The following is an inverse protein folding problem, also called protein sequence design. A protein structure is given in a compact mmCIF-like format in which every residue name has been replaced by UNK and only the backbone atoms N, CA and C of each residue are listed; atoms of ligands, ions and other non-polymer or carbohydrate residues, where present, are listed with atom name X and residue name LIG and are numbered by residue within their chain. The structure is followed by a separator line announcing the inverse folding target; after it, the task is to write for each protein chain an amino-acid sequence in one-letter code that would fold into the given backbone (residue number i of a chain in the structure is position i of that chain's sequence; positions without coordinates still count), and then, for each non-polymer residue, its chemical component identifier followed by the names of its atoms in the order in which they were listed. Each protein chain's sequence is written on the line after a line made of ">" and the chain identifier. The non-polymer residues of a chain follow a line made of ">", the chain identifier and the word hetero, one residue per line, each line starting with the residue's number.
data_IF_149198953989
#
_entry.id   IF_149198953989
#
_cell.length_a   1.000
_cell.length_b   1.000
_cell.length_c   1.000
_cell.angle_alpha   90.00
_cell.angle_beta   90.00
_cell.angle_gamma   90.00
#
_symmetry.space_group_name_H-M   'P 1'
#
loop_
_entity.id
_entity.type
_entity.pdbx_description
1 polymer ?
#
# COMPACT_ATOMS: atom_id res chain seq x y z
N UNK A 1 -3.06 -23.11 18.56
CA UNK A 1 -1.45 -23.86 17.94
C UNK A 1 -1.48 -24.14 16.85
N UNK A 2 -2.07 -25.46 16.48
CA UNK A 2 -1.89 -25.89 15.18
C UNK A 2 -2.41 -25.26 14.18
N UNK A 3 -3.37 -24.84 13.78
CA UNK A 3 -3.97 -23.82 12.87
C UNK A 3 -3.26 -22.67 12.80
N UNK A 4 -2.16 -21.77 13.70
CA UNK A 4 -1.41 -20.97 13.56
C UNK A 4 -0.04 -21.46 13.00
N UNK A 5 0.24 -22.51 12.96
CA UNK A 5 1.46 -23.11 12.60
C UNK A 5 1.25 -23.41 11.48
N UNK A 6 0.29 -23.75 10.61
CA UNK A 6 -0.51 -24.75 9.48
C UNK A 6 -0.31 -23.10 8.54
N UNK A 7 -1.02 -22.06 8.98
CA UNK A 7 -1.64 -21.11 8.57
C UNK A 7 -0.31 -20.52 7.55
N UNK A 8 1.19 -20.30 7.53
CA UNK A 8 2.09 -19.57 6.45
C UNK A 8 2.39 -21.30 5.59
N UNK A 9 2.39 -22.24 6.00
CA UNK A 9 3.12 -24.00 5.18
C UNK A 9 1.56 -24.06 4.06
N UNK A 10 0.80 -24.53 5.01
CA UNK A 10 -1.09 -25.04 4.38
C UNK A 10 -1.70 -23.78 4.75
N UNK A 11 -2.46 -23.24 4.24
CA UNK A 11 -3.72 -22.48 4.65
C UNK A 11 -4.95 -23.20 4.37
N UNK A 12 -5.47 -23.64 3.59
CA UNK A 12 -6.07 -24.43 3.22
C UNK A 12 -6.58 -25.29 4.59
N UNK A 13 -5.50 -26.29 4.75
CA UNK A 13 -5.30 -27.27 5.97
C UNK A 13 -5.82 -26.57 7.48
N UNK A 14 -4.97 -25.44 7.47
CA UNK A 14 -5.55 -24.09 8.78
C UNK A 14 -6.86 -23.81 8.58
N UNK A 15 -7.54 -23.56 7.10
CA UNK A 15 -9.14 -22.79 7.81
C UNK A 15 -10.03 -23.79 7.94
N UNK A 16 -9.34 -25.14 7.56
CA UNK A 16 -10.40 -26.54 7.38
C UNK A 16 -10.42 -26.84 9.18
N UNK A 17 -9.14 -26.68 9.86
CA UNK A 17 -8.94 -26.83 11.57
C UNK A 17 -9.92 -25.80 11.86
N UNK A 18 -9.72 -24.35 11.56
CA UNK A 18 -10.49 -23.72 12.13
C UNK A 18 -12.26 -23.48 12.02
N UNK A 19 -12.44 -23.94 11.10
CA UNK A 19 -14.11 -24.52 10.78
C UNK A 19 -14.57 -25.35 12.16
N UNK A 20 -13.62 -26.38 12.38
CA UNK A 20 -14.13 -26.85 13.33
C UNK A 20 -14.18 -27.29 14.64
N UNK A 21 -13.99 -25.53 14.86
CA UNK A 21 -13.06 -25.24 16.18
C UNK A 21 -14.87 -24.54 16.69
N UNK A 22 -15.36 -24.41 18.22
CA UNK A 22 -16.26 -24.19 18.43
C UNK A 22 -16.30 -23.61 19.33
N UNK A 23 -16.69 -21.61 18.85
CA UNK A 23 -15.95 -20.74 19.43
C UNK A 23 -16.38 -19.98 20.97
N UNK A 24 -17.89 -21.06 21.21
CA UNK A 24 -18.11 -21.07 22.33
C UNK A 24 -17.49 -21.56 23.91
N UNK A 25 -16.46 -22.32 23.20
CA UNK A 25 -15.86 -22.72 24.94
C UNK A 25 -13.98 -22.70 24.39
N UNK A 26 -14.06 -20.78 23.80
CA UNK A 26 -12.81 -20.46 23.71
C UNK A 26 -12.51 -19.32 24.91
N UNK A 27 -11.37 -19.47 25.46
CA UNK A 27 -10.93 -18.11 26.48
C UNK A 27 -10.51 -17.00 25.16
N UNK A 28 -10.43 -15.16 26.21
CA UNK A 28 -10.36 -14.34 25.71
C UNK A 28 -9.04 -14.69 24.34
N UNK A 29 -7.75 -14.88 25.06
CA UNK A 29 -7.16 -15.79 24.24
C UNK A 29 -7.24 -16.12 23.07
N UNK A 30 -8.11 -17.34 23.04
CA UNK A 30 -7.97 -18.14 22.05
C UNK A 30 -8.81 -17.54 20.77
N UNK A 31 -9.88 -17.05 21.54
CA UNK A 31 -10.62 -16.07 20.47
C UNK A 31 -10.09 -15.20 19.72
N UNK A 32 -9.24 -14.36 20.65
CA UNK A 32 -8.49 -12.81 19.80
C UNK A 32 -7.75 -13.77 18.80
N UNK A 33 -6.82 -14.98 18.99
CA UNK A 33 -6.07 -15.54 18.07
C UNK A 33 -6.85 -16.37 16.62
N UNK A 34 -7.77 -16.79 16.97
CA UNK A 34 -8.68 -17.50 16.30
C UNK A 34 -9.43 -16.18 15.58
N UNK A 35 -9.72 -15.15 16.00
CA UNK A 35 -10.88 -13.96 14.88
C UNK A 35 -8.91 -13.39 13.64
N UNK A 36 -7.93 -13.23 14.92
CA UNK A 36 -6.85 -12.76 13.99
C UNK A 36 -6.29 -13.96 12.59
N UNK A 37 -6.54 -15.24 13.29
CA UNK A 37 -6.33 -16.29 12.02
C UNK A 37 -7.01 -16.78 10.47
N UNK A 38 -8.40 -16.33 10.98
CA UNK A 38 -9.46 -15.98 10.19
C UNK A 38 -9.39 -14.72 9.51
N UNK A 39 -9.08 -13.62 9.88
CA UNK A 39 -8.74 -12.95 8.70
C UNK A 39 -7.51 -12.74 8.46
N UNK A 40 -6.61 -13.46 8.71
CA UNK A 40 -5.51 -13.36 7.84
C UNK A 40 -5.80 -14.69 6.78
N UNK A 41 -6.14 -15.15 6.94
CA UNK A 41 -6.82 -16.68 6.01
C UNK A 41 -7.33 -16.02 4.54
N UNK A 42 -8.90 -14.89 5.24
CA UNK A 42 -9.13 -13.96 4.24
C UNK A 42 -8.29 -13.28 3.39
N UNK A 43 -7.40 -12.58 4.17
CA UNK A 43 -6.59 -11.32 3.18
C UNK A 43 -5.18 -12.71 2.26
N UNK A 44 -5.10 -13.78 2.90
CA UNK A 44 -4.12 -14.26 2.22
C UNK A 44 -5.01 -14.73 1.05
N UNK A 45 -5.96 -15.39 0.55
CA UNK A 45 -7.05 -15.95 -0.23
C UNK A 45 -7.62 -14.70 -0.92
N UNK A 46 -7.48 -13.04 -0.84
CA UNK A 46 -8.21 -12.28 -1.37
C UNK A 46 -9.50 -12.34 -1.21
N UNK A 47 -9.75 -13.13 0.06
CA UNK A 47 -11.64 -12.80 0.01
C UNK A 47 -12.13 -11.55 0.70
N UNK A 48 -12.50 -10.26 0.46
CA UNK A 48 -13.16 -9.34 0.85
C UNK A 48 -14.09 -9.34 1.88
N UNK A 49 -13.43 -8.28 3.23
CA UNK A 49 -14.10 -8.19 4.35
C UNK A 49 -15.54 -7.80 4.45
N UNK A 50 -16.18 -7.77 5.30
CA UNK A 50 -17.69 -7.06 5.27
C UNK A 50 -18.28 -6.64 6.71
N UNK A 51 -17.26 -6.98 7.51
CA UNK A 51 -17.21 -6.49 8.86
C UNK A 51 -15.49 -6.30 9.56
N UNK A 52 -15.48 -5.57 10.15
CA UNK A 52 -14.37 -5.19 11.66
C UNK A 52 -14.18 -5.78 12.83
N UNK A 53 -15.58 -5.98 13.09
CA UNK A 53 -15.69 -6.72 14.15
C UNK A 53 -14.49 -7.83 15.11
N UNK A 54 -14.55 -8.85 14.28
CA UNK A 54 -13.74 -9.95 14.52
C UNK A 54 -12.68 -9.55 14.82
N UNK A 55 -11.67 -9.27 13.77
CA UNK A 55 -10.59 -7.85 13.86
C UNK A 55 -10.24 -7.17 15.16
N UNK A 56 -10.92 -5.99 15.38
CA UNK A 56 -11.40 -5.20 16.62
C UNK A 56 -11.51 -5.88 17.65
N UNK A 57 -12.20 -7.17 17.93
CA UNK A 57 -11.89 -7.76 19.10
C UNK A 57 -10.53 -8.81 19.48
N UNK A 58 -9.56 -8.93 18.37
CA UNK A 58 -8.30 -9.32 18.41
C UNK A 58 -7.51 -8.67 19.04
N UNK A 59 -7.65 -7.00 18.03
CA UNK A 59 -6.76 -5.55 18.23
C UNK A 59 -7.24 -5.28 19.96
N UNK A 60 -7.90 -5.55 20.66
CA UNK A 60 -8.27 -4.85 21.67
C UNK A 60 -8.01 -5.74 22.48
N UNK A 61 -7.88 -7.36 22.39
CA UNK A 61 -7.12 -8.19 23.20
C UNK A 61 -5.52 -7.95 23.65
N UNK A 62 -4.81 -8.11 22.00
CA UNK A 62 -3.48 -8.07 21.94
C UNK A 62 -3.08 -6.33 22.30
N UNK A 63 -3.71 -5.36 22.38
CA UNK A 63 -3.60 -4.45 23.56
C UNK A 63 -2.94 -4.37 24.21
N UNK A 64 -3.80 -5.14 25.10
CA UNK A 64 -3.81 -5.05 26.48
C UNK A 64 -2.84 -6.63 26.75
N UNK A 65 -2.60 -7.78 26.34
CA UNK A 65 -2.04 -8.66 26.87
C UNK A 65 -0.97 -9.22 25.41
N UNK A 66 -1.02 -8.60 24.71
CA UNK A 66 -0.17 -8.72 23.15
C UNK A 66 1.24 -8.30 23.56
N UNK A 67 2.51 -9.16 22.76
CA UNK A 67 3.88 -8.49 22.61
C UNK A 67 3.74 -7.35 21.63
N UNK A 68 4.87 -7.14 21.02
CA UNK A 68 4.70 -6.04 19.69
C UNK A 68 4.60 -6.38 18.52
N UNK A 69 4.85 -7.66 18.52
CA UNK A 69 4.76 -8.63 17.13
C UNK A 69 3.41 -9.09 17.15
N UNK A 70 2.67 -9.24 18.03
CA UNK A 70 1.34 -9.63 18.00
C UNK A 70 0.43 -8.86 17.92
N UNK A 71 0.62 -7.38 18.26
CA UNK A 71 0.35 -6.04 18.06
C UNK A 71 0.38 -5.36 17.03
N UNK A 72 1.77 -5.45 16.32
CA UNK A 72 1.63 -5.32 14.76
C UNK A 72 1.06 -6.07 14.25
N UNK A 73 0.84 -7.92 14.30
CA UNK A 73 -0.25 -8.16 13.20
C UNK A 73 -1.73 -8.09 13.65
N UNK A 74 -1.78 -8.06 14.48
CA UNK A 74 -3.14 -7.45 14.53
C UNK A 74 -3.78 -5.90 14.26
N UNK A 75 -2.85 -5.19 14.38
CA UNK A 75 -3.07 -3.84 13.70
C UNK A 75 -2.94 -3.58 11.92
N UNK A 76 -2.02 -4.99 11.84
CA UNK A 76 -1.94 -4.75 10.60
C UNK A 76 -2.91 -5.07 9.31
N UNK A 77 -3.56 -6.64 10.56
CA UNK A 77 -5.45 -7.14 9.72
C UNK A 77 -6.11 -6.05 9.63
N UNK A 78 -6.04 -5.06 10.89
CA UNK A 78 -7.44 -4.26 10.95
C UNK A 78 -7.44 -3.29 9.71
N UNK A 79 -6.33 -2.66 10.02
CA UNK A 79 -5.98 -2.09 8.48
C UNK A 79 -6.02 -2.59 7.36
N UNK A 80 -5.94 -3.89 6.74
CA UNK A 80 -6.62 -4.46 5.71
C UNK A 80 -7.49 -4.44 5.73
N UNK A 81 -8.92 -4.91 6.73
CA UNK A 81 -10.40 -4.94 6.78
C UNK A 81 -10.81 -3.59 6.74
N UNK A 82 -10.49 -2.24 7.18
CA UNK A 82 -10.70 -1.09 6.91
C UNK A 82 -10.61 -0.96 5.34
N UNK A 83 -9.28 -1.23 4.77
CA UNK A 83 -9.21 -0.83 3.32
C UNK A 83 -10.15 -0.83 2.65
N UNK A 84 -10.17 -2.45 2.68
CA UNK A 84 -11.94 -2.93 2.18
C UNK A 84 -13.05 -2.60 1.98
N UNK A 85 -13.39 -1.91 3.78
CA UNK A 85 -14.40 -1.69 3.82
C UNK A 85 -14.34 -0.01 3.66
N UNK A 86 -13.15 0.70 2.58
CA UNK A 86 -12.93 1.94 2.33
C UNK A 86 -13.19 3.03 3.24
N UNK A 87 -12.98 2.84 4.81
CA UNK A 87 -12.00 3.55 5.95
C UNK A 87 -11.02 3.84 5.84
N UNK A 88 -10.75 4.51 4.97
CA UNK A 88 -9.60 5.41 4.34
C UNK A 88 -8.83 5.54 5.32
N UNK A 89 -9.17 6.82 6.84
CA UNK A 89 -8.31 7.08 7.42
C UNK A 89 -7.47 6.53 8.65
N UNK A 90 -8.99 5.65 8.78
CA UNK A 90 -8.88 4.48 9.79
C UNK A 90 -7.80 3.78 9.48
N UNK A 91 -7.74 2.84 8.48
CA UNK A 91 -7.11 1.76 7.50
C UNK A 91 -5.68 2.81 7.70
N UNK A 92 -4.99 3.94 7.41
CA UNK A 92 -4.11 4.76 6.90
C UNK A 92 -3.20 4.88 8.57
N UNK A 93 -3.77 5.21 9.81
CA UNK A 93 -3.71 5.29 10.69
C UNK A 93 -3.36 3.64 11.42
N UNK A 94 -3.67 2.57 11.25
CA UNK A 94 -3.45 1.23 11.94
C UNK A 94 -2.33 0.90 10.95
N UNK A 95 -2.05 0.97 9.58
CA UNK A 95 -1.14 0.94 8.52
C UNK A 95 0.09 1.05 9.46
N UNK A 96 0.21 2.99 9.88
CA UNK A 96 1.39 3.24 10.34
C UNK A 96 1.73 2.77 11.57
N UNK A 97 0.92 2.64 12.54
CA UNK A 97 0.78 1.65 13.99
C UNK A 97 1.96 0.41 13.75
N UNK A 98 1.28 -0.71 12.98
CA UNK A 98 1.39 -1.74 12.74
C UNK A 98 3.03 -1.65 12.07
N UNK A 99 3.42 -0.99 11.26
CA UNK A 99 4.69 -0.34 10.90
C UNK A 99 5.21 -0.17 12.02
N UNK A 100 5.14 1.05 12.86
CA UNK A 100 5.62 1.46 13.83
C UNK A 100 6.29 0.29 15.28
N UNK A 101 5.24 -0.29 15.17
CA UNK A 101 5.48 -1.42 15.77
C UNK A 101 5.97 -3.10 15.36
N UNK A 102 6.51 -3.41 14.18
CA UNK A 102 6.95 -3.86 13.57
C UNK A 102 8.51 -3.27 13.21
N UNK A 103 8.58 -2.49 13.08
CA UNK A 103 9.87 -2.10 13.40
C UNK A 103 10.95 -2.10 14.32
N UNK A 104 10.48 -1.80 15.46
CA UNK A 104 10.86 -2.31 17.26
C UNK A 104 11.39 -4.07 17.67
N UNK A 105 10.75 -4.60 15.85
CA UNK A 105 11.00 -5.83 16.68
C UNK A 105 12.02 -6.91 15.84
N UNK A 106 12.21 -6.27 15.29
CA UNK A 106 13.48 -6.89 13.97
C UNK A 106 12.84 -8.02 13.24
N UNK A 107 11.58 -7.77 12.64
CA UNK A 107 10.73 -8.84 12.29
C UNK A 107 10.83 -8.63 11.12
N UNK A 108 11.72 -8.28 10.13
CA UNK A 108 11.67 -8.16 8.70
C UNK A 108 10.62 -8.84 7.72
N UNK A 109 10.10 -9.74 8.06
CA UNK A 109 9.63 -10.39 7.06
C UNK A 109 8.04 -9.99 7.36
N UNK A 110 7.62 -9.67 8.37
CA UNK A 110 6.40 -9.50 8.84
C UNK A 110 6.68 -7.69 8.09
N UNK A 111 7.93 -7.07 8.62
CA UNK A 111 7.66 -5.26 7.56
C UNK A 111 7.71 -5.20 6.73
N UNK A 112 7.83 -6.37 5.89
CA UNK A 112 8.01 -6.75 4.30
C UNK A 112 6.74 -6.57 3.94
N UNK A 113 6.06 -7.54 4.51
CA UNK A 113 4.53 -7.69 4.09
C UNK A 113 3.57 -6.63 4.41
N UNK A 114 3.53 -5.85 5.55
CA UNK A 114 3.09 -4.85 5.92
C UNK A 114 3.02 -3.67 4.86
N UNK A 115 4.59 -3.64 4.53
CA UNK A 115 5.02 -2.00 3.72
C UNK A 115 4.32 -2.46 2.12
N UNK A 116 4.40 -3.27 1.52
CA UNK A 116 4.16 -3.68 0.53
C UNK A 116 2.15 -3.60 0.74
N UNK A 117 2.00 -4.30 1.16
CA UNK A 117 0.60 -4.35 1.43
C UNK A 117 -0.15 -2.25 1.86
N UNK A 118 0.27 -1.72 2.72
CA UNK A 118 0.34 -0.04 2.85
C UNK A 118 0.31 0.12 1.36
N UNK A 119 1.55 -0.07 0.55
CA UNK A 119 1.97 0.42 -0.72
C UNK A 119 0.92 0.30 -1.90
N UNK A 120 0.25 -0.75 -1.98
CA UNK A 120 -1.20 -1.05 -2.62
C UNK A 120 -2.36 -0.18 -2.01
N UNK A 121 -2.17 0.04 -0.84
CA UNK A 121 -3.51 1.15 -0.01
C UNK A 121 -3.05 2.33 -0.51
N UNK A 122 -2.32 2.78 -0.70
CA UNK A 122 -2.23 4.22 -1.00
C UNK A 122 -1.97 4.62 -2.86
N UNK A 123 -1.31 3.79 -3.34
CA UNK A 123 -2.09 3.39 -5.20
C UNK A 123 -3.59 3.38 -5.40
N UNK A 124 -4.54 2.50 -4.33
CA UNK A 124 -5.82 2.63 -4.44
C UNK A 124 -6.45 3.89 -4.29
N UNK A 125 -5.70 4.32 -3.54
CA UNK A 125 -6.33 6.41 -2.96
C UNK A 125 -5.22 7.35 -3.72
N UNK A 126 -4.67 6.99 -4.56
CA UNK A 126 -3.53 7.93 -5.95
C UNK A 126 -2.28 8.83 -4.90
N UNK A 127 -2.29 8.08 -3.90
CA UNK A 127 -1.29 8.61 -3.34
C UNK A 127 0.47 7.67 -3.50
N UNK A 128 0.66 8.31 -4.95
CA UNK A 128 2.11 7.85 -5.30
C UNK A 128 3.14 8.18 -4.78
N UNK A 129 2.90 8.57 -4.46
CA UNK A 129 4.74 9.30 -3.31
C UNK A 129 4.55 8.13 -2.34
N UNK A 130 3.70 8.16 -1.44
CA UNK A 130 3.72 7.50 0.07
C UNK A 130 4.19 6.39 -0.56
N UNK A 131 3.27 5.57 -1.31
CA UNK A 131 3.26 4.19 -2.06
C UNK A 131 4.68 3.86 -2.31
N UNK A 132 5.51 4.71 -3.28
CA UNK A 132 6.83 4.51 -3.47
C UNK A 132 7.79 4.03 -2.44
N UNK A 133 7.63 5.21 -1.12
CA UNK A 133 8.48 5.06 0.44
C UNK A 133 7.73 3.47 1.00
N UNK A 134 6.86 3.48 0.44
CA UNK A 134 6.54 2.17 1.66
C UNK A 134 6.71 1.18 0.73
N UNK A 135 7.28 1.07 -0.27
CA UNK A 135 8.12 -0.09 -1.58
C UNK A 135 9.50 0.00 -1.17
N UNK A 136 9.97 1.38 -1.55
CA UNK A 136 11.13 1.57 -0.63
C UNK A 136 11.11 0.82 0.82
N UNK A 137 10.67 0.78 1.66
CA UNK A 137 10.70 0.22 3.00
C UNK A 137 10.60 -0.99 2.96
N UNK A 138 9.65 -1.64 2.10
CA UNK A 138 9.39 -3.11 2.18
C UNK A 138 10.97 -3.78 1.41
N UNK A 139 11.26 -2.94 0.38
CA UNK A 139 12.54 -3.47 -0.17
C UNK A 139 13.93 -3.53 0.93
N UNK A 140 14.02 -2.34 1.94
CA UNK A 140 14.93 -2.48 2.62
C UNK A 140 14.47 -3.14 3.75
N UNK A 141 14.05 -3.90 4.06
CA UNK A 141 13.37 -4.82 5.38
C UNK A 141 13.66 -6.30 4.53
N UNK A 142 13.86 -6.33 3.33
CA UNK A 142 13.92 -7.64 2.28
C UNK A 142 15.43 -7.72 2.48
N UNK A 143 16.19 -6.99 2.17
CA UNK A 143 17.65 -7.33 1.90
C UNK A 143 17.95 -7.56 3.67
N UNK A 144 17.32 -6.74 5.27
CA UNK A 144 18.04 -7.18 5.88
C UNK A 144 17.26 -8.75 6.45
N UNK A 145 16.16 -9.01 5.78
CA UNK A 145 15.98 -10.47 5.87
C UNK A 145 17.09 -11.41 5.52
N UNK A 146 17.64 -10.93 4.09
CA UNK A 146 18.46 -11.44 3.47
C UNK A 146 19.82 -11.66 4.07
N UNK A 147 20.50 -10.47 4.66
CA UNK A 147 21.43 -10.89 5.57
C UNK A 147 21.41 -11.20 6.67
N UNK A 148 19.93 -11.18 7.37
CA UNK A 148 20.19 -11.54 8.37
C UNK A 148 20.37 -13.58 8.38
N UNK A 149 19.76 -14.04 7.38
CA UNK A 149 19.36 -15.56 6.91
C UNK A 149 20.76 -15.83 6.34
N UNK A 150 21.73 -15.38 5.85
CA UNK A 150 23.14 -15.92 5.74
C UNK A 150 23.81 -15.59 6.83
N UNK A 151 23.41 -14.01 8.01
CA UNK A 151 24.16 -14.64 9.26
C UNK A 151 24.35 -15.69 9.60
N UNK A 152 22.89 -16.14 9.98
CA UNK A 152 22.14 -17.52 10.81
C UNK A 152 22.93 -18.61 10.19
N UNK A 153 22.57 -19.07 8.93
CA UNK A 153 23.39 -19.91 7.82
C UNK A 153 25.06 -20.13 7.95
N UNK A 154 25.53 -19.15 8.06
CA UNK A 154 27.83 -18.71 8.28
C UNK A 154 27.50 -19.15 10.00
N UNK A 155 26.56 -18.82 11.23
CA UNK A 155 26.73 -18.68 12.84
C UNK A 155 26.65 -20.94 12.39
N UNK A 156 25.30 -21.37 11.96
CA UNK A 156 25.31 -22.83 11.46
C UNK A 156 26.42 -23.58 11.14
N UNK A 157 26.88 -23.40 10.31
CA UNK A 157 28.39 -24.15 9.79
C UNK A 157 29.46 -24.14 10.73
N UNK A 158 29.63 -22.84 11.45
CA UNK A 158 30.92 -22.68 11.97
C UNK A 158 31.04 -23.69 13.44
N UNK A 159 29.33 -23.63 13.76
CA UNK A 159 29.27 -24.73 14.79
C UNK A 159 29.15 -26.13 14.48
N UNK A 160 29.47 -26.36 13.47
CA UNK A 160 29.19 -28.39 13.26
C UNK A 160 30.65 -28.24 11.76
N UNK A 161 31.79 -27.74 12.28
CA UNK A 161 32.72 -27.85 10.99
C UNK A 161 34.11 -27.57 11.93
N UNK A 162 34.54 -28.34 12.75
CA UNK A 162 36.45 -28.11 13.30
C UNK A 162 37.14 -28.81 12.03
N UNK A 163 38.06 -28.12 11.74
CA UNK A 163 39.38 -28.47 10.99
C UNK A 163 39.57 -29.21 9.41
N UNK A 164 38.28 -30.03 9.02
CA UNK A 164 38.27 -30.91 7.69
C UNK A 164 37.77 -30.35 6.31
N UNK A 165 36.77 -29.53 6.98
CA UNK A 165 35.83 -28.56 5.82
C UNK A 165 36.39 -27.26 5.17
N UNK A 166 37.10 -26.72 6.00
CA UNK A 166 37.06 -25.80 5.54
C UNK A 166 37.52 -25.09 4.04
N UNK A 167 38.31 -25.65 3.48
CA UNK A 167 39.38 -25.06 2.37
C UNK A 167 37.82 -25.45 1.47
N UNK A 168 36.80 -26.58 1.06
CA UNK A 168 36.00 -27.04 0.17
C UNK A 168 34.45 -25.95 0.68
N UNK A 169 34.58 -25.54 1.87
CA UNK A 169 33.52 -24.81 2.54
C UNK A 169 33.66 -23.54 2.27
N UNK A 170 34.56 -22.70 2.45
CA UNK A 170 34.80 -21.59 1.53
C UNK A 170 35.42 -21.47 -0.15
N UNK A 171 35.56 -22.43 -0.62
CA UNK A 171 35.21 -22.79 -1.96
C UNK A 171 34.12 -22.40 -2.46
N UNK A 172 32.78 -22.99 -1.59
CA UNK A 172 31.50 -22.99 -2.22
C UNK A 172 30.89 -21.84 -1.88
N UNK A 173 31.18 -21.03 -0.02
CA UNK A 173 30.94 -19.86 0.51
C UNK A 173 30.96 -19.00 -0.47
N UNK A 174 32.57 -18.49 -1.22
CA UNK A 174 32.87 -17.97 -2.16
C UNK A 174 32.30 -17.71 -3.54
N UNK A 175 32.00 -18.94 -3.90
CA UNK A 175 31.10 -19.05 -5.09
C UNK A 175 30.39 -18.88 -4.92
N UNK A 176 28.88 -19.04 -3.62
CA UNK A 176 27.81 -18.53 -3.54
C UNK A 176 27.50 -16.67 -3.10
N UNK A 177 28.64 -16.79 -2.58
CA UNK A 177 28.92 -14.99 -2.34
C UNK A 177 28.66 -14.38 -3.32
N UNK A 178 30.18 -14.81 -4.57
CA UNK A 178 29.74 -14.45 -5.92
C UNK A 178 28.38 -14.49 -6.72
N UNK A 179 27.62 -15.37 -6.16
CA UNK A 179 26.25 -15.93 -6.81
C UNK A 179 24.79 -14.82 -6.04
N UNK A 180 25.30 -14.66 -4.76
CA UNK A 180 24.09 -13.85 -4.57
C UNK A 180 24.91 -12.15 -4.65
N UNK A 181 26.16 -12.02 -4.65
CA UNK A 181 26.82 -10.76 -4.94
C UNK A 181 26.23 -10.32 -6.59
N UNK A 182 26.29 -11.27 -7.64
CA UNK A 182 25.85 -10.93 -9.21
C UNK A 182 24.54 -10.90 -9.09
N UNK A 183 23.50 -11.75 -7.88
CA UNK A 183 21.80 -11.43 -7.85
C UNK A 183 22.06 -10.11 -7.48
N UNK A 184 22.46 -9.68 -6.14
CA UNK A 184 22.23 -8.53 -5.58
C UNK A 184 22.55 -6.89 -6.95
N UNK A 185 23.46 -7.78 -7.61
CA UNK A 185 23.98 -6.75 -9.15
C UNK A 185 23.20 -6.29 -10.06
N UNK A 186 22.21 -7.58 -10.35
CA UNK A 186 21.11 -7.87 -10.95
C UNK A 186 19.62 -6.98 -10.61
N UNK A 187 19.58 -7.42 -9.28
CA UNK A 187 18.31 -6.69 -8.51
C UNK A 187 18.43 -5.22 -8.07
N UNK A 188 20.10 -4.42 -8.26
CA UNK A 188 20.46 -3.29 -7.94
C UNK A 188 19.84 -2.67 -9.31
N UNK A 189 20.75 -3.72 -10.91
CA UNK A 189 20.15 -3.00 -12.07
C UNK A 189 18.66 -2.60 -12.16
N UNK A 190 17.67 -4.06 -11.66
CA UNK A 190 16.26 -3.88 -12.13
C UNK A 190 15.77 -2.91 -11.56
N UNK A 191 16.29 -2.37 -10.01
CA UNK A 191 15.53 -1.46 -9.34
C UNK A 191 16.16 -0.40 -10.28
N UNK A 192 17.03 0.12 -10.57
CA UNK A 192 17.49 1.33 -10.95
C UNK A 192 16.60 1.34 -12.36
N UNK A 193 16.45 0.65 -12.90
CA UNK A 193 15.51 0.44 -14.37
C UNK A 193 14.26 0.93 -13.97
N UNK A 194 13.40 0.17 -12.57
CA UNK A 194 12.17 0.72 -12.45
C UNK A 194 12.43 2.15 -11.60
N UNK A 195 13.13 2.63 -11.38
CA UNK A 195 13.09 3.75 -10.58
C UNK A 195 13.03 4.55 -12.08
N UNK A 196 14.03 4.53 -12.85
CA UNK A 196 13.99 5.11 -14.09
C UNK A 196 12.72 5.25 -14.96
N UNK A 197 11.87 3.73 -14.74
CA UNK A 197 10.63 3.61 -15.33
C UNK A 197 9.80 4.48 -14.62
N UNK A 198 9.67 4.77 -13.67
CA UNK A 198 8.77 5.39 -12.59
C UNK A 198 9.25 6.92 -12.41
N UNK A 199 10.13 7.59 -13.08
CA UNK A 199 10.49 8.68 -13.04
C UNK A 199 9.99 9.19 -14.69
N UNK A 200 10.28 8.56 -15.68
CA UNK A 200 9.97 8.15 -16.34
C UNK A 200 8.13 8.63 -16.87
N UNK A 201 7.57 7.42 -15.89
CA UNK A 201 5.96 7.74 -15.74
C UNK A 201 5.89 8.84 -15.13
N UNK A 202 6.37 9.36 -14.61
CA UNK A 202 6.11 10.56 -13.15
C UNK A 202 6.02 12.26 -14.55
N UNK A 203 7.38 11.61 -15.44
CA UNK A 203 7.49 13.10 -16.54
C UNK A 203 6.23 12.89 -17.10
N UNK A 204 5.72 11.92 -17.80
CA UNK A 204 4.54 11.74 -18.75
C UNK A 204 3.21 11.95 -17.77
N UNK A 205 2.99 11.82 -16.47
CA UNK A 205 1.47 12.31 -15.68
C UNK A 205 2.02 13.95 -15.92
N UNK A 206 3.07 14.68 -15.61
CA UNK A 206 3.59 16.04 -15.49
C UNK A 206 2.97 16.41 -16.92
N UNK A 207 3.89 16.15 -17.96
CA UNK A 207 3.36 16.35 -19.04
C UNK A 207 1.91 15.88 -19.73
N UNK A 208 1.21 14.90 -19.63
CA UNK A 208 -0.30 15.17 -19.54
C UNK A 208 -0.99 15.84 -18.74
N UNK A 209 -0.83 16.42 -17.55
CA UNK A 209 -1.55 17.46 -16.60
C UNK A 209 -1.37 18.85 -17.38
N UNK A 210 -0.10 19.12 -17.96
CA UNK A 210 0.31 20.54 -18.16
C UNK A 210 -0.76 20.65 -19.53
N UNK A 211 -0.68 19.43 -20.70
CA UNK A 211 -1.37 19.69 -21.78
C UNK A 211 -3.00 20.01 -21.04
N UNK A 212 -3.54 18.75 -19.97
CA UNK A 212 -4.64 19.01 -19.45
C UNK A 212 -5.18 20.32 -19.10
N UNK A 213 -4.12 20.99 -18.16
CA UNK A 213 -4.08 22.41 -17.75
C UNK A 213 -4.36 23.69 -19.43
N UNK A 214 -3.81 23.53 -20.29
CA UNK A 214 -3.88 24.24 -21.42
C UNK A 214 -4.19 23.72 -22.16
N UNK A 215 -5.24 22.38 -22.29
CA UNK A 215 -6.41 22.61 -22.62
C UNK A 215 -7.85 23.63 -22.27
N UNK A 216 -7.90 22.87 -21.17
CA UNK A 216 -9.09 23.46 -19.96
C UNK A 216 -8.50 25.36 -20.43
N UNK A 217 -7.45 26.04 -20.37
CA UNK A 217 -7.15 27.00 -20.46
C UNK A 217 -7.85 27.42 -22.23
N UNK A 218 -7.26 26.62 -23.19
CA UNK A 218 -8.13 26.52 -23.90
C UNK A 218 -9.46 26.93 -24.65
N UNK A 219 -10.07 25.81 -24.03
CA UNK A 219 -11.52 25.70 -23.42
C UNK A 219 -12.06 27.05 -23.18
N UNK A 220 -11.66 27.56 -21.55
CA UNK A 220 -12.30 28.64 -21.62
C UNK A 220 -11.93 29.92 -21.86
N UNK A 221 -10.86 29.93 -23.10
CA UNK A 221 -10.57 31.30 -23.31
C UNK A 221 -11.37 31.26 -24.97
N UNK A 222 -11.56 30.19 -25.71
CA UNK A 222 -12.32 29.72 -26.57
C UNK A 222 -13.96 29.95 -26.19
N UNK A 223 -14.34 29.93 -25.42
CA UNK A 223 -15.82 29.68 -25.01
C UNK A 223 -16.42 31.00 -25.39
N UNK A 224 -17.53 30.78 -26.08
CA UNK A 224 -18.46 31.77 -26.80
C UNK A 224 -18.79 32.73 -25.11
N UNK A 225 -19.41 32.39 -24.66
CA UNK A 225 -19.95 32.64 -23.14
C UNK A 225 -18.76 32.87 -22.66
N UNK A 226 -17.46 32.77 -22.34
CA UNK A 226 -16.37 33.41 -21.93
C UNK A 226 -15.98 35.04 -22.60
N UNK A 227 -15.98 34.89 -23.69
CA UNK A 227 -15.70 35.88 -24.95
C UNK A 227 -16.73 37.10 -24.13
N UNK A 228 -17.94 36.79 -24.32
CA UNK A 228 -19.42 37.20 -23.53
C UNK A 228 -19.15 38.17 -22.37
N UNK A 229 -18.94 37.39 -21.36
CA UNK A 229 -18.53 38.05 -19.89
C UNK A 229 -17.82 38.64 -20.32
N UNK A 230 -16.12 38.56 -21.07
CA UNK A 230 -15.25 39.60 -20.84
C UNK A 230 -15.01 40.99 -21.97
N UNK A 231 -16.30 40.77 -22.73
CA UNK A 231 -16.80 42.25 -23.67
C UNK A 231 -17.60 42.62 -22.67
N UNK A 232 -18.87 41.82 -21.15
CA UNK A 232 -19.32 42.36 -20.37
C UNK A 232 -18.48 43.61 -19.28
N UNK A 233 -17.80 42.68 -19.24
CA UNK A 233 -16.53 43.58 -18.11
C UNK A 233 -16.40 44.44 -18.43
N UNK A 234 -15.54 44.49 -20.02
CA UNK A 234 -14.74 45.66 -20.75
C UNK A 234 -15.98 47.18 -20.98
N UNK A 235 -17.02 46.46 -21.12
CA UNK A 235 -18.66 47.57 -21.18
C UNK A 235 -18.77 48.43 -20.37
N UNK A 236 -19.21 47.29 -18.79
CA UNK A 236 -19.24 48.09 -17.62
C UNK A 236 -18.44 48.81 -16.92
N UNK A 237 -16.99 48.92 -17.14
CA UNK A 237 -16.13 49.74 -17.16
C UNK A 237 -16.78 51.44 -17.68
N UNK A 238 -17.21 51.84 -19.25
CA UNK A 238 -17.57 52.19 -20.30
C UNK A 238 -18.84 53.03 -20.06
N UNK A 239 -20.19 51.94 -19.63
CA UNK A 239 -21.01 52.39 -19.33
C UNK A 239 -22.20 51.61 -18.20
N UNK A 240 -23.44 52.05 -17.39
CA UNK A 240 -23.68 52.26 -16.58
C UNK A 240 -24.99 51.08 -16.97
N UNK A 241 -25.35 50.52 -18.37
CA UNK A 241 -26.29 49.67 -18.38
C UNK A 241 -25.85 48.38 -18.68
N UNK A 242 -25.98 47.58 -17.39
CA UNK A 242 -25.49 45.94 -17.34
C UNK A 242 -26.49 45.25 -18.63
N UNK A 243 -25.77 44.77 -19.29
CA UNK A 243 -26.77 43.63 -20.74
C UNK A 243 -26.78 42.42 -19.68
N UNK A 244 -27.56 42.07 -19.65
CA UNK A 244 -28.37 41.05 -18.99
C UNK A 244 -27.76 39.60 -19.44
N UNK A 245 -27.34 38.78 -18.66
CA UNK A 245 -27.33 37.29 -19.23
C UNK A 245 -28.64 36.77 -19.88
N UNK A 246 -28.47 35.91 -21.01
CA UNK A 246 -30.02 35.36 -21.22
C UNK A 246 -29.92 34.01 -20.20
N UNK A 247 -30.76 33.57 -20.22
CA UNK A 247 -30.90 31.80 -19.55
C UNK A 247 -30.51 30.47 -20.14
N UNK A 248 -30.25 30.90 -21.63
CA UNK A 248 -28.97 30.11 -22.45
C UNK A 248 -27.66 30.09 -22.30
N UNK A 249 -27.37 31.53 -22.00
CA UNK A 249 -25.62 31.95 -21.68
C UNK A 249 -25.18 31.05 -20.03
N UNK A 250 -26.77 31.31 -18.95
CA UNK A 250 -26.14 30.46 -17.98
C UNK A 250 -26.16 29.22 -17.96
N UNK A 251 -26.68 28.43 -18.56
CA UNK A 251 -27.20 27.06 -18.90
C UNK A 251 -25.80 26.72 -19.51
N UNK A 252 -24.89 27.53 -20.56
CA UNK A 252 -23.92 27.16 -21.27
C UNK A 252 -22.68 27.31 -20.48
N UNK A 253 -22.81 28.13 -19.91
CA UNK A 253 -21.79 28.60 -18.25
C UNK A 253 -21.78 27.27 -17.41
N UNK A 254 -22.88 26.84 -17.27
CA UNK A 254 -22.95 25.34 -16.16
C UNK A 254 -22.49 24.12 -16.67
N UNK A 255 -22.44 24.21 -17.97
CA UNK A 255 -22.57 22.79 -19.34
C UNK A 255 -21.11 23.28 -19.25
N UNK A 256 -20.15 24.15 -19.47
CA UNK A 256 -18.93 24.12 -19.24
C UNK A 256 -17.86 23.81 -17.77
N UNK A 257 -18.85 24.37 -16.99
CA UNK A 257 -18.41 24.14 -15.77
C UNK A 257 -18.74 22.52 -14.86
N UNK A 258 -19.61 22.22 -15.52
CA UNK A 258 -19.91 20.37 -15.69
C UNK A 258 -18.96 19.48 -16.45
N UNK A 259 -18.46 19.93 -17.49
CA UNK A 259 -17.58 19.54 -18.69
C UNK A 259 -16.15 19.49 -17.99
N UNK A 260 -15.84 20.38 -18.06
CA UNK A 260 -14.45 21.11 -16.83
C UNK A 260 -14.31 20.29 -15.63
N UNK A 261 -15.55 19.94 -14.53
CA UNK A 261 -15.38 19.45 -13.20
C UNK A 261 -15.31 18.03 -13.57
N UNK A 262 -16.58 17.69 -14.39
CA UNK A 262 -16.84 16.60 -14.42
C UNK A 262 -15.66 15.78 -15.10
N UNK A 263 -14.91 15.99 -16.54
CA UNK A 263 -13.79 15.33 -16.97
C UNK A 263 -12.82 15.42 -15.28
N UNK A 264 -12.53 16.08 -14.98
CA UNK A 264 -11.80 15.84 -13.87
C UNK A 264 -12.10 14.94 -12.77
N UNK A 265 -13.56 14.91 -12.42
CA UNK A 265 -13.56 13.82 -11.47
C UNK A 265 -13.08 12.53 -12.56
N UNK A 266 -13.90 12.11 -13.90
CA UNK A 266 -13.77 10.53 -13.99
C UNK A 266 -12.26 10.69 -14.29
N UNK A 267 -11.33 11.53 -14.69
CA UNK A 267 -10.22 11.37 -14.60
C UNK A 267 -9.16 11.04 -13.34
N UNK A 268 -10.08 11.47 -12.52
CA UNK A 268 -9.49 10.93 -10.65
C UNK A 268 -9.98 9.65 -10.92
N UNK A 269 -10.78 8.80 -11.08
CA UNK A 269 -11.43 7.51 -11.53
C UNK A 269 -10.65 6.81 -12.20
N UNK A 270 -9.57 6.67 -12.97
CA UNK A 270 -9.40 5.68 -13.87
C UNK A 270 -7.73 6.16 -13.67
N UNK A 271 -7.69 6.81 -12.72
CA UNK A 271 -5.73 7.13 -12.47
C UNK A 271 -5.71 6.23 -10.92
#
# INVERSE_FOLDING_TARGET
>A
DKAAQLMEQDPDTASIILETIQMNQMNEAQLAEYNLLCTQFNEDKNIPHSSDHQIRQAVSYYEQYGNEIQKSKAYYYLACVESDLNQEKDAETHFKEAIRLAAQTEEYEQMTKICRRCSLYYQKYGNFDEALEMERKAYASQLMLIDSKDRSTVILSSALGVFGAMSLLLGLLWKKHLSVHSQLDTFKEEMQMKEVESDKLAMQCNYLEEKYQSLQQHIYENSPVISKVRQLKERTALSPKIPSFSERDWTELLRLQENVYGLVSKLKEIS
#
